data_IF_990252318246
#
_entry.id   IF_990252318246
#
_cell.length_a   1.000
_cell.length_b   1.000
_cell.length_c   1.000
_cell.angle_alpha   90.00
_cell.angle_beta   90.00
_cell.angle_gamma   90.00
#
_symmetry.space_group_name_H-M   'P 1'
#
loop_
_entity.id
_entity.type
_entity.pdbx_description
1 polymer ?
#
# COMPACT_ATOMS: atom_id res chain seq x y z
N UNK A 1 -4.63 20.69 -12.08
CA UNK A 1 -3.12 20.84 -11.90
C UNK A 1 -2.09 19.83 -11.68
N UNK A 2 -2.38 19.01 -10.72
CA UNK A 2 -1.06 17.77 -10.68
C UNK A 2 -1.13 16.73 -12.00
N UNK A 3 -2.33 16.27 -12.58
CA UNK A 3 -2.28 15.61 -13.37
C UNK A 3 -2.29 16.42 -14.91
N UNK A 4 -1.96 17.92 -14.94
CA UNK A 4 -1.60 18.25 -16.18
C UNK A 4 0.19 18.63 -15.97
N UNK A 5 0.69 18.42 -14.66
CA UNK A 5 1.93 18.62 -14.45
C UNK A 5 2.60 17.08 -14.79
N UNK A 6 1.77 16.07 -14.35
CA UNK A 6 2.33 14.73 -14.62
C UNK A 6 2.46 14.23 -16.31
N UNK A 7 1.06 15.24 -17.05
CA UNK A 7 1.42 14.96 -18.73
C UNK A 7 2.03 15.68 -19.39
N UNK A 8 2.91 17.05 -18.47
CA UNK A 8 4.04 17.34 -18.78
C UNK A 8 5.53 17.32 -19.06
N UNK A 9 5.56 16.36 -17.88
CA UNK A 9 6.31 15.61 -17.16
C UNK A 9 6.92 14.64 -18.20
N UNK A 10 5.91 13.65 -18.60
CA UNK A 10 5.69 12.66 -19.27
C UNK A 10 6.00 13.39 -20.71
N UNK A 11 5.65 13.95 -21.25
CA UNK A 11 5.70 14.79 -22.63
C UNK A 11 7.39 15.44 -22.65
N UNK A 12 8.04 15.86 -21.51
CA UNK A 12 9.40 16.39 -21.45
C UNK A 12 9.81 14.68 -21.46
N UNK A 13 9.67 13.78 -20.91
CA UNK A 13 10.35 12.78 -20.95
C UNK A 13 10.42 12.00 -22.17
N UNK A 14 9.46 11.94 -22.83
CA UNK A 14 9.32 11.34 -24.09
C UNK A 14 9.56 12.34 -25.35
N UNK A 15 9.94 13.43 -25.26
CA UNK A 15 10.71 14.36 -25.96
C UNK A 15 12.20 14.17 -25.85
N UNK A 16 12.78 14.11 -24.51
CA UNK A 16 13.70 13.75 -24.50
C UNK A 16 14.71 12.42 -24.31
N UNK A 17 14.08 11.59 -24.32
CA UNK A 17 13.98 10.20 -25.28
C UNK A 17 14.17 9.90 -26.99
N UNK A 18 13.05 10.53 -27.25
CA UNK A 18 13.22 10.88 -28.88
C UNK A 18 14.67 11.45 -28.99
N UNK A 19 15.02 12.17 -28.69
CA UNK A 19 16.44 13.34 -28.76
C UNK A 19 17.86 12.15 -28.45
N UNK A 20 17.40 11.59 -27.30
CA UNK A 20 18.60 10.63 -27.18
C UNK A 20 18.49 9.52 -27.78
N UNK A 21 17.70 9.06 -28.62
CA UNK A 21 16.83 7.84 -29.61
C UNK A 21 17.09 6.62 -28.28
N UNK A 22 16.23 6.75 -27.64
CA UNK A 22 15.81 5.77 -26.53
C UNK A 22 14.33 5.48 -26.82
N UNK A 23 13.76 4.27 -26.78
CA UNK A 23 12.40 4.20 -26.23
C UNK A 23 11.73 4.40 -25.30
N UNK A 24 11.09 5.57 -25.10
CA UNK A 24 9.53 5.82 -24.05
C UNK A 24 8.38 5.00 -23.84
N UNK A 25 8.24 4.42 -22.86
CA UNK A 25 7.19 3.55 -22.69
C UNK A 25 5.96 4.40 -22.37
N UNK A 26 4.87 4.82 -22.78
CA UNK A 26 3.93 5.74 -22.01
C UNK A 26 2.96 4.48 -20.84
N UNK A 27 3.05 5.10 -20.03
CA UNK A 27 2.21 4.59 -18.69
C UNK A 27 1.48 5.32 -17.85
N UNK A 28 1.41 6.62 -18.45
CA UNK A 28 0.59 7.44 -18.02
C UNK A 28 -1.56 7.27 -17.80
N UNK A 29 -1.77 6.09 -18.38
CA UNK A 29 -2.85 5.66 -18.85
C UNK A 29 -3.05 4.24 -18.47
N UNK A 30 -1.85 3.99 -18.12
CA UNK A 30 -1.97 1.94 -17.48
C UNK A 30 -2.59 1.61 -16.38
N UNK A 31 -3.16 2.69 -15.80
CA UNK A 31 -3.79 2.27 -14.34
C UNK A 31 -5.72 2.27 -15.08
N UNK A 32 -6.08 2.93 -16.19
CA UNK A 32 -7.24 2.87 -16.45
C UNK A 32 -7.85 4.10 -15.31
N UNK A 33 -9.04 3.43 -14.56
CA UNK A 33 -10.03 4.49 -13.63
C UNK A 33 -9.51 3.97 -12.30
N UNK A 34 -8.30 3.12 -12.19
CA UNK A 34 -7.50 2.69 -11.42
C UNK A 34 -7.10 3.92 -10.13
N UNK A 35 -6.35 4.75 -10.83
CA UNK A 35 -5.78 5.90 -10.24
C UNK A 35 -6.67 6.57 -8.98
N UNK A 36 -6.08 7.22 -8.03
CA UNK A 36 -6.08 8.01 -6.51
C UNK A 36 -7.67 8.56 -7.12
N UNK A 37 -8.95 8.38 -6.50
CA UNK A 37 -9.95 9.61 -6.17
C UNK A 37 -10.71 8.74 -8.27
N UNK A 38 -10.02 7.74 -9.07
CA UNK A 38 -10.93 7.24 -10.03
C UNK A 38 -12.56 5.97 -9.38
N UNK A 39 -12.72 5.54 -10.22
CA UNK A 39 -14.30 5.00 -10.42
C UNK A 39 -13.92 3.38 -9.84
N UNK A 40 -12.50 2.94 -9.87
CA UNK A 40 -11.81 1.22 -10.06
C UNK A 40 -11.12 1.62 -8.28
N UNK A 41 -10.92 -0.22 -7.92
CA UNK A 41 -9.59 0.04 -6.78
C UNK A 41 -8.80 0.31 -6.80
N UNK A 42 -7.84 0.99 -6.22
CA UNK A 42 -6.55 1.70 -6.16
C UNK A 42 -5.50 0.96 -6.84
N UNK A 43 -4.96 1.39 -7.33
CA UNK A 43 -4.05 0.29 -8.03
C UNK A 43 -2.38 1.60 -7.80
N UNK A 44 -2.24 2.58 -7.32
CA UNK A 44 -1.53 3.35 -6.33
C UNK A 44 -2.06 3.88 -4.91
N UNK A 45 -0.96 3.88 -4.40
CA UNK A 45 -0.94 4.01 -2.85
C UNK A 45 -1.27 5.31 -2.44
N UNK A 46 -2.38 5.88 -1.55
CA UNK A 46 -2.46 7.48 -1.15
C UNK A 46 -1.72 7.64 -0.31
N UNK A 47 -1.47 9.26 -0.17
CA UNK A 47 -0.66 9.64 0.89
C UNK A 47 -0.60 9.04 2.15
N UNK A 48 0.93 8.46 2.44
CA UNK A 48 0.50 7.76 3.92
C UNK A 48 1.72 8.75 4.72
N UNK A 49 0.94 9.71 5.87
CA UNK A 49 1.66 10.21 6.43
C UNK A 49 1.93 9.57 8.18
N UNK A 50 2.72 9.00 8.35
CA UNK A 50 3.63 8.75 9.89
C UNK A 50 2.52 7.92 10.68
N UNK A 51 1.42 7.24 10.35
CA UNK A 51 0.53 6.42 10.69
C UNK A 51 1.13 5.18 11.09
N UNK A 52 1.78 5.04 12.21
CA UNK A 52 1.66 3.63 12.37
C UNK A 52 0.46 2.55 12.20
N UNK A 53 0.48 2.15 10.61
CA UNK A 53 -1.07 1.21 10.62
C UNK A 53 -0.81 0.23 12.17
N UNK A 54 -1.36 0.66 12.98
CA UNK A 54 -2.08 -0.50 14.25
C UNK A 54 -2.61 -1.63 13.53
N UNK A 55 -1.30 -2.11 13.32
CA UNK A 55 -2.24 -3.40 12.76
C UNK A 55 -2.81 -4.24 13.24
N UNK A 56 -4.05 -4.56 13.11
CA UNK A 56 -5.01 -5.62 14.39
C UNK A 56 -4.43 -6.91 14.58
N UNK A 57 -3.41 -6.93 14.59
CA UNK A 57 -2.88 -7.97 15.32
C UNK A 57 -1.97 -7.61 16.47
N UNK A 58 -2.34 -8.24 17.49
CA UNK A 58 -1.45 -7.47 18.77
C UNK A 58 0.31 -8.63 18.40
N UNK A 59 1.46 -7.56 18.51
CA UNK A 59 2.58 -7.95 18.50
C UNK A 59 2.66 -7.82 17.17
N UNK A 60 2.29 -7.62 16.19
CA UNK A 60 2.85 -7.07 14.82
C UNK A 60 3.27 -6.27 14.63
N UNK A 61 3.99 -6.04 14.76
CA UNK A 61 5.16 -3.89 14.29
C UNK A 61 4.89 -4.78 12.75
N UNK A 62 4.78 -4.12 11.71
CA UNK A 62 4.49 -4.05 10.32
C UNK A 62 6.03 -2.87 10.55
N UNK A 63 7.29 -3.21 10.11
CA UNK A 63 8.44 -2.29 9.97
C UNK A 63 8.12 -1.01 8.79
N UNK A 64 8.00 0.37 9.44
CA UNK A 64 7.74 1.48 8.67
C UNK A 64 7.67 0.90 7.50
N UNK A 65 6.09 1.24 6.99
CA UNK A 65 5.26 1.40 5.79
C UNK A 65 6.28 3.01 5.01
N UNK A 66 7.16 3.27 4.87
CA UNK A 66 7.46 4.11 5.28
C UNK A 66 6.86 5.33 3.95
N UNK A 67 6.74 6.71 4.16
CA UNK A 67 5.93 7.83 3.48
C UNK A 67 6.62 7.28 2.34
N UNK A 68 8.00 7.25 1.69
CA UNK A 68 8.06 6.66 0.57
C UNK A 68 6.83 6.36 -0.13
N UNK A 69 6.31 4.96 0.13
CA UNK A 69 5.54 4.67 -0.89
C UNK A 69 4.25 5.53 -0.80
N UNK A 70 4.27 6.28 -1.03
CA UNK A 70 3.17 7.57 -0.86
C UNK A 70 3.27 7.49 -2.50
N UNK A 71 2.09 7.72 -3.28
CA UNK A 71 1.83 7.84 -4.73
C UNK A 71 2.48 7.02 -5.53
N UNK A 72 2.91 5.76 -4.95
CA UNK A 72 4.09 4.82 -5.89
C UNK A 72 2.70 3.81 -6.19
N UNK A 73 2.63 2.91 -7.03
CA UNK A 73 2.11 2.00 -7.96
C UNK A 73 1.95 0.62 -6.61
N UNK A 74 1.24 0.29 -6.54
CA UNK A 74 1.01 -1.03 -5.46
C UNK A 74 1.40 -2.47 -5.95
N UNK A 75 1.07 -3.53 -5.82
CA UNK A 75 1.12 -4.83 -6.65
C UNK A 75 0.75 -4.81 -7.93
N UNK A 76 -0.99 -4.42 -7.81
CA UNK A 76 -1.86 -4.58 -8.83
C UNK A 76 -1.17 -3.46 -9.94
N UNK A 77 -0.75 -2.32 -9.37
CA UNK A 77 -0.23 -0.81 -10.00
C UNK A 77 0.94 -1.41 -10.96
N UNK A 78 1.58 -1.77 -10.43
CA UNK A 78 2.75 -2.80 -11.12
C UNK A 78 2.85 -3.85 -11.86
N UNK A 79 1.68 -4.67 -11.87
CA UNK A 79 1.47 -5.45 -12.69
C UNK A 79 0.73 -4.45 -14.04
N UNK A 80 -0.37 -3.59 -13.97
CA UNK A 80 -0.56 -2.87 -14.86
C UNK A 80 0.50 -2.18 -15.48
N UNK A 81 1.30 -1.75 -15.23
CA UNK A 81 2.56 -1.21 -15.74
C UNK A 81 3.13 -2.08 -16.61
N UNK A 82 3.54 -3.49 -16.11
CA UNK A 82 4.03 -4.27 -16.65
C UNK A 82 3.41 -4.73 -17.76
N UNK A 83 2.23 -4.76 -18.37
CA UNK A 83 0.85 -4.94 -18.63
C UNK A 83 1.41 -4.28 -20.51
N UNK A 84 1.51 -2.64 -19.59
CA UNK A 84 1.46 -1.54 -20.45
C UNK A 84 2.81 -1.81 -21.50
N UNK A 85 4.12 -2.12 -20.31
CA UNK A 85 5.62 -2.48 -21.23
C UNK A 85 5.32 -3.65 -22.57
N UNK A 86 4.45 -4.55 -22.07
CA UNK A 86 4.08 -5.94 -22.32
C UNK A 86 3.49 -5.62 -24.04
N UNK A 87 2.52 -5.01 -23.79
CA UNK A 87 1.92 -4.51 -25.35
C UNK A 87 2.44 -3.72 -25.97
N UNK A 88 3.22 -2.26 -25.40
CA UNK A 88 4.11 -1.45 -26.20
C UNK A 88 5.41 -2.10 -26.63
N UNK A 89 6.19 -3.18 -26.34
CA UNK A 89 7.13 -3.77 -26.81
C UNK A 89 7.03 -5.18 -27.26
N UNK A 90 5.69 -4.84 -27.78
CA UNK A 90 4.72 -6.47 -28.51
C UNK A 90 5.61 -8.14 -28.03
N UNK A 91 5.88 -7.78 -26.61
CA UNK A 91 5.99 -9.09 -25.30
C UNK A 91 7.99 -9.18 -25.44
N UNK A 92 8.18 -8.55 -26.45
CA UNK A 92 9.83 -8.50 -26.42
C UNK A 92 10.32 -8.22 -24.89
N UNK A 93 10.89 -8.43 -24.32
CA UNK A 93 11.66 -8.50 -23.05
C UNK A 93 12.33 -7.08 -23.12
N UNK A 94 12.26 -5.80 -22.45
CA UNK A 94 12.95 -4.20 -22.71
C UNK A 94 14.39 -4.56 -22.59
N UNK A 95 15.19 -5.44 -22.21
CA UNK A 95 16.77 -5.71 -22.44
C UNK A 95 16.71 -6.49 -23.47
N UNK A 96 16.15 -6.61 -24.60
CA UNK A 96 16.60 -7.41 -25.91
C UNK A 96 15.84 -6.55 -27.05
N UNK A 97 15.20 -5.20 -26.63
CA UNK A 97 14.38 -4.56 -27.21
C UNK A 97 15.23 -3.76 -28.34
N UNK A 98 14.88 -3.94 -29.85
CA UNK A 98 15.54 -3.47 -30.95
C UNK A 98 14.83 -1.88 -30.88
N UNK A 99 15.70 -1.05 -30.25
CA UNK A 99 15.28 0.66 -30.59
C UNK A 99 14.96 1.38 -32.02
N UNK A 100 16.92 0.54 -32.65
CA UNK A 100 16.32 0.94 -33.79
C UNK A 100 16.34 0.27 -35.21
N UNK A 101 15.62 0.56 -36.46
CA UNK A 101 15.47 -0.45 -37.43
C UNK A 101 16.47 -1.16 -38.04
N UNK A 102 18.01 -0.59 -37.90
CA UNK A 102 19.39 -1.08 -37.78
C UNK A 102 20.11 -1.74 -36.67
N UNK A 103 19.00 -2.29 -35.81
CA UNK A 103 19.83 -2.99 -34.72
C UNK A 103 20.90 -2.18 -33.86
N UNK A 104 20.76 -0.91 -34.01
CA UNK A 104 21.48 -0.14 -32.99
C UNK A 104 20.77 0.04 -31.90
N UNK A 105 21.51 0.22 -30.86
CA UNK A 105 20.93 0.39 -29.03
C UNK A 105 20.20 1.87 -28.86
N UNK A 106 20.64 2.85 -29.59
CA UNK A 106 19.75 4.45 -29.96
C UNK A 106 20.06 4.62 -31.43
N UNK A 107 18.88 5.73 -31.50
CA UNK A 107 18.85 6.35 -32.70
C UNK A 107 18.44 7.41 -32.55
N UNK A 108 19.06 8.77 -32.24
CA UNK A 108 18.96 10.43 -31.68
C UNK A 108 18.13 10.59 -32.87
N UNK A 109 16.74 11.56 -32.74
CA UNK A 109 16.25 12.07 -33.37
C UNK A 109 16.05 13.88 -33.17
N UNK A 110 17.60 14.39 -34.41
CA UNK A 110 17.85 15.55 -33.89
C UNK A 110 16.93 16.88 -34.14
N UNK A 111 15.57 16.42 -34.52
CA UNK A 111 14.29 17.28 -34.51
C UNK A 111 13.26 17.42 -33.47
N UNK A 112 14.33 16.45 -31.89
CA UNK A 112 13.81 16.87 -30.73
C UNK A 112 14.02 17.82 -30.06
N UNK A 113 13.67 19.07 -30.63
CA UNK A 113 13.92 19.90 -29.48
C UNK A 113 13.25 20.29 -28.31
N UNK A 114 13.08 21.09 -27.52
CA UNK A 114 12.47 21.70 -26.07
C UNK A 114 11.31 22.49 -26.65
N UNK A 115 11.26 22.80 -28.18
CA UNK A 115 10.11 23.57 -28.37
C UNK A 115 9.19 23.05 -28.90
N UNK A 116 9.46 21.64 -29.15
CA UNK A 116 8.66 21.08 -29.84
C UNK A 116 7.64 19.81 -28.64
N UNK A 117 8.02 20.13 -27.25
CA UNK A 117 6.98 19.52 -25.89
C UNK A 117 5.64 19.94 -25.93
N UNK A 118 5.31 19.43 -25.95
CA UNK A 118 3.59 19.51 -25.83
C UNK A 118 2.68 19.95 -24.82
N UNK A 119 2.54 21.70 -24.35
CA UNK A 119 2.56 21.69 -22.85
C UNK A 119 0.45 21.74 -23.52
N UNK A 120 0.43 20.88 -21.84
CA UNK A 120 -1.02 21.29 -21.58
C UNK A 120 -1.31 22.89 -21.08
N UNK A 121 -2.96 23.02 -21.60
CA UNK A 121 -3.75 24.22 -21.68
C UNK A 121 -2.81 24.80 -19.97
N UNK A 122 -2.97 24.30 -19.18
CA UNK A 122 -2.56 24.95 -17.97
C UNK A 122 -1.11 25.65 -17.86
N UNK A 123 0.02 25.26 -18.69
CA UNK A 123 1.02 26.04 -18.82
C UNK A 123 1.51 26.50 -20.16
N UNK A 124 -0.08 26.98 -20.75
CA UNK A 124 -0.11 27.89 -21.69
C UNK A 124 -0.44 29.34 -21.39
N UNK A 125 -1.00 29.94 -20.10
CA UNK A 125 -1.58 31.03 -19.40
C UNK A 125 0.04 31.42 -19.20
N UNK A 126 0.11 32.41 -19.91
CA UNK A 126 1.42 33.58 -19.97
C UNK A 126 1.66 33.64 -18.04
N UNK A 127 1.51 33.19 -17.40
CA UNK A 127 2.31 33.95 -15.83
C UNK A 127 3.10 34.50 -16.10
N UNK A 128 3.45 35.50 -15.83
CA UNK A 128 4.64 36.14 -14.63
C UNK A 128 4.52 35.90 -13.57
N UNK A 129 4.70 34.40 -13.46
CA UNK A 129 4.89 33.40 -12.26
C UNK A 129 6.41 33.46 -11.94
N UNK A 130 6.51 35.05 -11.27
CA UNK A 130 7.53 35.34 -10.23
C UNK A 130 8.53 34.18 -10.06
N UNK A 131 9.62 33.87 -9.95
CA UNK A 131 10.23 32.78 -9.48
C UNK A 131 10.04 32.66 -8.21
N UNK A 132 8.96 31.77 -7.94
CA UNK A 132 8.56 31.41 -6.29
C UNK A 132 9.27 30.14 -6.24
N UNK A 133 10.63 29.90 -4.98
CA UNK A 133 11.21 29.00 -4.66
C UNK A 133 10.20 28.06 -3.54
N UNK A 134 9.86 26.93 -3.76
CA UNK A 134 8.98 26.00 -2.85
C UNK A 134 9.86 25.02 -2.27
N UNK A 135 9.88 25.22 -1.03
CA UNK A 135 10.72 24.23 -0.38
C UNK A 135 9.65 22.98 0.85
N UNK A 136 9.82 22.05 1.17
CA UNK A 136 8.86 21.33 2.02
C UNK A 136 9.80 21.93 3.41
N UNK A 137 9.14 22.15 4.50
CA UNK A 137 9.40 22.29 5.92
C UNK A 137 9.00 21.89 6.61
N UNK A 138 9.11 21.35 7.94
CA UNK A 138 8.26 20.48 9.28
C UNK A 138 8.38 22.14 9.91
N UNK A 139 7.11 22.72 9.40
CA UNK A 139 6.87 23.96 10.22
C UNK A 139 6.19 23.78 11.86
N UNK A 140 5.22 22.41 11.64
CA UNK A 140 4.68 22.59 12.94
C UNK A 140 4.77 20.78 13.15
N UNK A 141 4.13 20.30 14.08
CA UNK A 141 4.15 18.44 14.76
C UNK A 141 3.64 17.98 13.79
N UNK A 142 2.83 18.29 12.70
CA UNK A 142 2.36 18.27 11.25
C UNK A 142 0.93 16.79 11.46
N UNK A 143 0.47 17.63 13.37
CA UNK A 143 -1.24 16.94 13.29
C UNK A 143 -1.65 18.29 13.79
N UNK A 144 -3.34 18.09 13.87
CA UNK A 144 -3.77 19.37 14.73
C UNK A 144 -5.11 18.55 15.23
N UNK A 145 -5.31 18.16 16.51
CA UNK A 145 -6.95 17.99 16.53
C UNK A 145 -8.29 19.42 16.73
N UNK A 146 -9.15 19.27 16.54
CA UNK A 146 -9.99 20.61 16.43
C UNK A 146 -10.34 20.57 17.56
N UNK A 147 -11.02 21.50 18.07
CA UNK A 147 -11.15 22.19 19.26
C UNK A 147 -10.33 22.00 20.90
N UNK A 148 -9.17 21.20 20.45
CA UNK A 148 -8.26 21.16 21.48
C UNK A 148 -7.04 21.79 21.25
N UNK A 149 -6.83 22.09 19.48
CA UNK A 149 -5.78 23.11 19.35
C UNK A 149 -6.62 23.94 18.24
N UNK A 150 -6.87 25.09 18.76
CA UNK A 150 -7.54 26.10 18.50
C UNK A 150 -6.18 27.24 17.89
N UNK A 151 -4.93 26.79 17.88
CA UNK A 151 -3.56 27.35 17.09
C UNK A 151 -2.66 26.26 16.63
N UNK A 152 -2.17 26.66 15.49
CA UNK A 152 -1.11 26.13 15.28
C UNK A 152 0.34 26.23 15.25
N UNK A 153 1.35 26.23 15.99
CA UNK A 153 2.63 26.52 15.74
C UNK A 153 2.99 26.35 14.71
N UNK A 154 4.14 27.03 13.94
CA UNK A 154 4.66 27.49 12.96
C UNK A 154 6.19 28.24 13.98
N UNK A 155 7.03 27.16 13.25
CA UNK A 155 7.94 27.42 13.57
C UNK A 155 9.68 26.62 12.38
N UNK A 156 10.19 27.80 12.47
CA UNK A 156 11.74 27.70 11.61
C UNK A 156 12.73 27.41 12.68
N UNK A 157 13.59 27.26 11.88
CA UNK A 157 15.26 26.50 12.43
C UNK A 157 16.11 26.69 12.18
N UNK A 158 16.01 27.38 10.68
CA UNK A 158 16.78 28.65 9.47
C UNK A 158 16.68 29.43 9.85
N UNK A 159 16.97 30.41 8.80
CA UNK A 159 16.75 31.84 8.32
C UNK A 159 16.10 31.91 6.91
N UNK A 160 14.90 31.27 6.93
CA UNK A 160 14.15 31.73 5.43
C UNK A 160 13.85 32.31 4.86
N UNK A 161 14.05 33.45 5.89
CA UNK A 161 12.77 34.79 5.36
C UNK A 161 13.63 36.14 5.59
N UNK A 162 13.31 37.30 5.21
CA UNK A 162 13.87 38.32 5.35
C UNK A 162 13.81 39.30 7.22
N UNK A 163 14.61 39.28 7.82
CA UNK A 163 14.30 39.61 9.16
C UNK A 163 12.86 41.01 8.70
N UNK A 164 12.54 41.05 10.18
CA UNK A 164 11.32 41.95 10.06
C UNK A 164 10.23 42.16 8.95
N UNK A 165 9.96 41.02 8.37
CA UNK A 165 8.92 40.87 7.21
C UNK A 165 7.93 40.05 7.50
N UNK A 166 6.43 40.41 7.14
CA UNK A 166 5.72 39.49 7.30
C UNK A 166 5.89 38.23 6.52
N UNK A 167 5.60 37.25 7.02
CA UNK A 167 4.76 36.12 5.76
C UNK A 167 3.14 35.52 6.29
N UNK A 168 3.06 34.97 4.97
CA UNK A 168 1.72 35.05 5.01
C UNK A 168 1.19 33.28 5.27
N UNK A 169 0.33 33.28 5.98
CA UNK A 169 0.20 31.53 5.83
C UNK A 169 -1.19 31.28 5.45
N UNK A 170 -1.57 30.57 4.57
CA UNK A 170 -2.68 29.50 3.83
C UNK A 170 -2.45 28.15 4.32
N UNK A 171 -3.46 27.85 4.16
CA UNK A 171 -3.95 26.33 4.55
C UNK A 171 -4.86 25.79 3.00
N UNK A 172 -4.30 24.75 2.22
CA UNK A 172 -4.87 24.19 1.16
C UNK A 172 -5.39 22.95 1.42
N UNK A 173 -6.84 23.12 1.16
CA UNK A 173 -7.51 21.72 0.59
C UNK A 173 -8.86 22.53 -0.32
N UNK A 174 -9.39 23.49 0.10
CA UNK A 174 -9.65 24.47 -0.06
C UNK A 174 -8.88 25.58 0.21
N UNK A 175 -8.28 26.21 -0.77
CA UNK A 175 -7.40 27.72 -0.13
C UNK A 175 -8.44 28.59 0.60
N UNK A 176 -7.66 28.61 2.10
CA UNK A 176 -8.32 29.39 3.21
C UNK A 176 -6.32 30.23 4.06
N UNK A 177 -7.13 31.68 4.06
CA UNK A 177 -5.89 32.56 4.73
C UNK A 177 -5.88 32.58 6.14
N UNK A 178 -4.48 32.30 6.87
CA UNK A 178 -4.96 31.88 8.12
C UNK A 178 -4.35 32.94 9.23
N UNK A 179 -3.97 33.84 8.51
CA UNK A 179 -3.08 35.25 8.53
C UNK A 179 -1.50 35.84 8.25
N UNK A 180 -1.13 36.61 9.08
CA UNK A 180 -0.06 37.05 8.53
C UNK A 180 1.33 36.84 10.54
N UNK A 181 2.33 36.12 9.93
CA UNK A 181 3.62 36.30 10.89
C UNK A 181 4.37 37.29 10.39
N UNK A 182 5.36 37.95 11.31
CA UNK A 182 6.29 38.44 11.30
C UNK A 182 7.91 38.03 11.38
N UNK A 183 8.53 37.75 10.69
CA UNK A 183 9.99 37.06 10.93
C UNK A 183 10.77 37.61 11.86
N UNK A 184 11.13 37.13 12.70
CA UNK A 184 12.11 37.91 13.51
C UNK A 184 13.23 38.03 13.23
N UNK A 185 14.08 38.74 14.09
CA UNK A 185 15.43 39.72 13.82
C UNK A 185 16.43 38.69 12.78
N UNK A 186 16.21 37.53 12.24
CA UNK A 186 17.19 36.57 11.98
C UNK A 186 16.86 36.51 11.08
N UNK A 187 15.14 36.07 10.69
CA UNK A 187 14.54 35.88 9.63
C UNK A 187 13.38 34.17 9.60
N UNK A 188 13.70 34.37 11.11
CA UNK A 188 13.22 32.89 11.92
C UNK A 188 11.53 33.10 12.16
N UNK A 189 10.92 32.06 11.72
CA UNK A 189 9.61 31.69 12.32
C UNK A 189 9.41 31.58 13.59
N UNK A 190 8.90 32.00 14.72
CA UNK A 190 8.13 31.54 15.79
C UNK A 190 6.79 32.38 16.38
N UNK A 191 5.52 31.59 15.72
CA UNK A 191 4.42 32.01 16.04
C UNK A 191 3.59 31.14 16.11
N UNK A 192 2.01 31.48 15.98
CA UNK A 192 1.06 30.55 15.52
C UNK A 192 0.09 31.39 14.79
N UNK A 193 -1.16 30.41 14.20
CA UNK A 193 -2.48 31.30 13.38
C UNK A 193 -3.39 30.02 14.05
N UNK A 194 -4.33 30.65 13.88
CA UNK A 194 -6.04 30.10 14.49
C UNK A 194 -6.30 29.40 13.78
N UNK A 195 -6.81 28.29 14.27
CA UNK A 195 -7.25 27.11 12.63
C UNK A 195 -8.87 27.25 12.63
N UNK A 196 -9.24 27.80 11.55
CA UNK A 196 -10.89 27.41 11.81
C UNK A 196 -11.37 26.59 11.80
N UNK A 197 -12.54 27.02 12.71
CA UNK A 197 -13.40 25.99 13.09
C UNK A 197 -14.23 25.08 12.46
N UNK A 198 -14.54 25.52 11.07
CA UNK A 198 -14.94 24.67 9.97
C UNK A 198 -14.18 24.15 8.57
N UNK A 199 -12.73 24.26 9.48
CA UNK A 199 -12.19 23.41 8.44
C UNK A 199 -12.32 21.91 8.10
N UNK A 200 -12.57 21.15 7.35
CA UNK A 200 -12.52 19.63 7.26
C UNK A 200 -11.76 18.93 7.57
N UNK A 201 -11.93 17.88 8.63
CA UNK A 201 -11.14 16.70 9.02
C UNK A 201 -10.60 16.18 7.73
N UNK A 202 -9.39 15.44 7.93
CA UNK A 202 -8.26 15.21 6.86
C UNK A 202 -7.05 15.65 6.73
N UNK A 203 -6.57 15.65 5.38
CA UNK A 203 -4.87 15.73 4.84
C UNK A 203 -5.49 17.16 4.54
N UNK A 204 -4.31 18.35 5.00
CA UNK A 204 -4.25 19.45 4.09
C UNK A 204 -2.75 19.98 3.85
N UNK A 205 -2.26 20.85 3.47
CA UNK A 205 -0.69 21.48 2.77
C UNK A 205 -1.21 22.62 3.73
N UNK A 206 -0.25 22.79 4.69
CA UNK A 206 0.12 24.51 5.38
C UNK A 206 1.48 24.89 4.66
N UNK A 207 0.80 26.68 4.16
CA UNK A 207 1.98 26.99 3.07
C UNK A 207 2.12 28.51 3.55
N UNK A 208 3.43 28.44 4.38
CA UNK A 208 4.56 29.63 4.36
C UNK A 208 4.67 30.86 3.08
N UNK A 209 4.50 32.15 2.88
CA UNK A 209 4.69 32.78 1.74
C UNK A 209 5.58 34.05 2.45
N UNK A 210 6.59 34.07 1.39
CA UNK A 210 7.18 35.45 1.63
C UNK A 210 8.79 35.79 0.88
N UNK A 211 9.62 36.83 1.33
CA UNK A 211 10.57 37.04 0.95
C UNK A 211 11.78 36.26 1.59
N UNK A 212 12.68 35.78 0.84
CA UNK A 212 14.00 35.03 1.13
C UNK A 212 15.31 36.56 1.04
N UNK A 213 15.99 36.26 2.17
CA UNK A 213 17.29 37.39 2.17
C UNK A 213 17.82 37.43 1.20
N UNK A 214 17.79 37.01 -0.18
CA UNK A 214 18.02 37.52 -1.53
C UNK A 214 17.10 38.41 -2.52
N UNK A 215 15.90 38.07 -1.46
CA UNK A 215 15.06 39.30 -2.23
C UNK A 215 13.60 38.83 -2.94
N UNK A 216 14.06 37.19 -3.46
CA UNK A 216 13.50 36.02 -4.25
C UNK A 216 11.87 35.60 -3.56
N UNK A 217 11.37 35.67 -3.84
CA UNK A 217 9.73 34.98 -3.00
C UNK A 217 9.93 33.36 -2.91
N UNK A 218 9.74 33.05 -1.64
CA UNK A 218 9.69 31.70 -1.72
C UNK A 218 8.52 31.04 -0.70
N UNK A 219 8.13 29.75 -0.64
CA UNK A 219 7.09 29.47 0.22
C UNK A 219 7.81 27.98 0.19
N UNK A 220 7.40 28.25 2.16
CA UNK A 220 7.55 27.26 2.78
C UNK A 220 6.20 26.22 3.04
N UNK A 221 6.57 24.71 3.00
CA UNK A 221 4.81 23.83 3.10
C UNK A 221 5.22 22.62 3.40
N UNK A 222 4.15 22.25 4.02
CA UNK A 222 4.13 21.25 5.05
C UNK A 222 2.76 20.28 4.61
N UNK A 223 2.48 18.83 4.73
CA UNK A 223 1.24 17.74 5.04
C UNK A 223 1.04 18.22 6.09
N UNK A 224 -0.36 18.78 6.98
CA UNK A 224 -0.65 18.25 8.21
C UNK A 224 -1.96 17.54 8.28
N UNK A 225 -2.25 17.37 8.91
CA UNK A 225 -3.28 15.96 9.45
C UNK A 225 -4.54 16.65 10.51
N UNK A 226 -5.79 16.87 9.62
CA UNK A 226 -6.73 17.52 10.57
C UNK A 226 -7.16 16.91 11.39
N UNK A 227 -7.49 16.54 12.51
CA UNK A 227 -8.18 15.66 13.09
C UNK A 227 -9.55 15.84 13.63
N UNK A 228 -10.70 14.66 14.08
CA UNK A 228 -11.86 15.77 14.81
C UNK A 228 -11.87 15.43 16.01
N UNK A 229 -12.68 15.91 16.74
CA UNK A 229 -12.65 15.94 18.17
C UNK A 229 -12.83 14.68 19.48
N UNK A 230 -13.81 13.94 18.33
CA UNK A 230 -13.84 12.70 19.03
C UNK A 230 -12.46 11.72 18.16
N UNK A 231 -11.88 10.98 20.02
CA UNK A 231 -11.00 10.26 19.22
C UNK A 231 -11.28 8.41 18.76
N UNK A 232 -12.52 8.52 18.45
CA UNK A 232 -13.16 7.59 17.50
C UNK A 232 -13.72 7.40 16.51
N UNK A 233 -13.94 8.60 15.80
CA UNK A 233 -14.51 9.27 14.92
C UNK A 233 -13.72 10.70 14.47
N UNK A 234 -12.26 10.49 13.74
CA UNK A 234 -11.45 11.57 13.93
C UNK A 234 -11.79 11.80 12.16
N UNK A 235 -11.87 11.34 11.32
CA UNK A 235 -12.23 11.74 10.35
C UNK A 235 -14.38 13.25 10.20
N UNK A 236 -14.82 12.61 11.55
CA UNK A 236 -16.11 12.81 11.37
C UNK A 236 -16.88 12.68 10.27
N UNK A 237 -16.62 11.55 9.45
CA UNK A 237 -17.46 10.77 8.91
C UNK A 237 -19.35 9.98 9.69
N UNK A 238 -19.25 10.21 10.96
CA UNK A 238 -20.34 9.70 11.65
C UNK A 238 -19.87 7.53 11.41
N UNK A 239 -19.38 7.42 11.06
CA UNK A 239 -18.89 6.06 11.37
C UNK A 239 -17.54 5.66 12.24
N UNK A 240 -17.58 5.06 13.15
CA UNK A 240 -16.69 4.91 14.61
C UNK A 240 -15.46 4.07 13.59
N UNK A 241 -13.83 4.70 13.63
CA UNK A 241 -12.82 4.38 13.25
C UNK A 241 -12.53 2.89 13.04
N UNK A 242 -13.05 1.76 14.00
CA UNK A 242 -13.17 0.34 14.31
C UNK A 242 -13.86 0.19 13.21
N UNK A 243 -14.82 1.01 12.92
CA UNK A 243 -16.00 -0.29 11.71
C UNK A 243 -14.92 0.36 10.33
N UNK A 244 -14.32 1.15 10.27
CA UNK A 244 -13.75 2.06 9.04
C UNK A 244 -13.09 1.05 8.31
N UNK A 245 -13.15 0.47 7.12
CA UNK A 245 -12.28 -0.93 6.92
C UNK A 245 -11.15 -0.48 6.35
N UNK A 246 -10.66 1.04 6.50
CA UNK A 246 -9.42 1.56 5.79
C UNK A 246 -9.25 2.57 6.96
N UNK A 247 -9.68 2.53 7.92
CA UNK A 247 -9.08 3.40 9.04
C UNK A 247 -9.64 4.59 8.54
N UNK A 248 -9.84 5.80 9.40
CA UNK A 248 -10.79 6.73 9.44
C UNK A 248 -9.94 8.07 8.04
N UNK A 249 -9.51 8.08 7.39
CA UNK A 249 -8.81 9.10 6.06
C UNK A 249 -8.66 8.26 4.69
N UNK A 250 -9.09 6.77 4.73
CA UNK A 250 -8.73 5.90 3.52
C UNK A 250 -10.34 5.44 3.45
N UNK A 251 -10.97 6.18 2.18
CA UNK A 251 -12.09 5.57 1.58
C UNK A 251 -12.01 4.44 1.00
N UNK A 252 -12.46 3.28 1.74
CA UNK A 252 -13.01 2.04 1.47
C UNK A 252 -13.59 1.53 -0.02
N UNK A 253 -13.22 0.39 -0.69
CA UNK A 253 -13.80 0.08 -1.69
C UNK A 253 -14.72 -1.09 -1.68
N UNK A 254 -14.51 -1.41 -0.13
CA UNK A 254 -15.55 -2.39 0.25
C UNK A 254 -15.91 -4.05 -0.88
N UNK A 255 -14.39 -3.62 -1.39
CA UNK A 255 -13.80 -5.16 -1.73
C UNK A 255 -12.44 -5.71 -0.77
N UNK A 256 -12.63 -6.93 -0.90
CA UNK A 256 -11.56 -7.87 -0.35
C UNK A 256 -11.30 -8.81 -0.99
N UNK A 257 -10.53 -9.13 -2.38
CA UNK A 257 -10.38 -9.85 -3.54
C UNK A 257 -9.35 -10.70 -3.24
N UNK A 258 -8.94 -10.91 -2.11
CA UNK A 258 -7.92 -11.85 -1.68
C UNK A 258 -8.14 -12.44 -0.45
N UNK A 259 -9.01 -11.98 0.52
CA UNK A 259 -9.64 -12.27 1.13
C UNK A 259 -8.80 -12.30 2.48
N UNK A 260 -7.61 -11.68 2.81
CA UNK A 260 -6.75 -11.48 3.95
C UNK A 260 -7.52 -10.14 5.43
N UNK A 261 -8.24 -9.83 5.09
CA UNK A 261 -8.69 -9.19 6.17
C UNK A 261 -9.16 -7.50 5.57
N UNK A 262 -8.05 -7.16 5.07
CA UNK A 262 -7.87 -5.79 4.59
C UNK A 262 -8.69 -5.28 3.13
N UNK A 263 -9.26 -4.35 3.49
CA UNK A 263 -10.05 -3.98 1.95
C UNK A 263 -9.10 -3.32 0.98
N UNK A 264 -9.35 -3.57 -0.28
CA UNK A 264 -8.68 -3.29 -1.34
C UNK A 264 -8.35 -2.14 -1.71
N UNK A 265 -8.99 -1.10 -1.03
CA UNK A 265 -8.74 0.64 -1.60
C UNK A 265 -7.26 0.52 -0.21
N UNK A 266 -6.87 -0.17 0.47
CA UNK A 266 -5.86 0.21 1.77
C UNK A 266 -5.18 -1.37 2.09
N UNK A 267 -5.18 -2.09 0.83
CA UNK A 267 -4.28 -3.31 0.88
C UNK A 267 -3.10 -2.72 -0.03
N UNK A 268 -1.93 -2.63 0.80
CA UNK A 268 -0.31 -2.72 -0.41
C UNK A 268 -0.80 -3.79 -1.31
N UNK A 269 -1.44 -4.91 -0.75
CA UNK A 269 -0.62 -6.29 -1.64
C UNK A 269 -2.11 -7.19 -1.74
N UNK A 270 -2.77 -6.78 -3.04
CA UNK A 270 -3.72 -7.45 -3.08
C UNK A 270 -3.40 -8.40 -4.10
N UNK A 271 -3.37 -10.00 -3.41
CA UNK A 271 -3.23 -10.99 -4.07
C UNK A 271 -4.09 -11.93 -4.38
N UNK A 272 -3.97 -13.67 -5.13
CA UNK A 272 -5.02 -14.09 -4.91
C UNK A 272 -5.43 -14.69 -3.53
N UNK A 273 -6.99 -15.02 -3.75
CA UNK A 273 -7.50 -15.44 -2.75
C UNK A 273 -6.57 -16.33 -1.58
N UNK A 274 -6.47 -16.14 -0.15
CA UNK A 274 -5.43 -16.80 0.51
C UNK A 274 -6.63 -18.05 1.43
N UNK A 275 -6.91 -18.91 0.45
CA UNK A 275 -8.03 -19.76 1.17
C UNK A 275 -7.56 -20.90 2.28
N UNK A 276 -6.29 -20.73 2.02
CA UNK A 276 -5.81 -21.54 3.35
C UNK A 276 -4.25 -20.46 4.36
N UNK A 277 -3.92 -20.89 5.73
CA UNK A 277 -3.01 -20.65 5.95
C UNK A 277 -2.11 -22.00 7.21
N UNK A 278 -1.32 -21.99 6.88
CA UNK A 278 -0.64 -22.76 7.98
C UNK A 278 0.36 -22.31 8.78
N UNK A 279 0.63 -22.98 10.13
CA UNK A 279 1.60 -22.59 11.14
C UNK A 279 1.72 -23.70 12.24
N UNK A 280 3.10 -23.59 13.10
CA UNK A 280 3.22 -24.26 13.58
C UNK A 280 1.85 -23.97 15.18
N UNK A 281 1.94 -25.08 15.92
CA UNK A 281 1.52 -24.97 17.29
C UNK A 281 1.87 -23.64 18.11
N UNK A 282 0.64 -23.38 18.61
CA UNK A 282 1.22 -22.21 19.88
C UNK A 282 0.37 -23.19 21.25
N UNK A 283 1.42 -22.93 22.19
CA UNK A 283 1.03 -23.61 23.64
C UNK A 283 0.18 -22.15 24.24
N UNK A 284 0.03 -21.34 23.98
CA UNK A 284 -0.52 -20.52 24.48
C UNK A 284 -2.78 -20.37 23.56
N UNK A 285 -2.54 -21.33 22.89
CA UNK A 285 -4.01 -21.52 22.26
C UNK A 285 -3.94 -22.96 22.69
N UNK A 286 -3.31 -23.66 23.52
CA UNK A 286 -3.38 -25.21 23.81
C UNK A 286 -3.17 -25.97 22.47
N UNK A 287 -2.13 -25.71 21.47
CA UNK A 287 -1.78 -26.36 20.79
C UNK A 287 -0.39 -26.69 20.97
N UNK A 288 -0.09 -28.08 19.97
CA UNK A 288 1.05 -28.85 20.27
C UNK A 288 2.20 -27.72 19.18
N UNK A 289 3.28 -27.40 20.16
CA UNK A 289 4.15 -26.72 19.04
C UNK A 289 4.56 -27.65 18.21
N UNK A 290 4.96 -28.82 18.45
CA UNK A 290 5.86 -29.88 17.54
C UNK A 290 4.80 -30.19 16.37
N UNK A 291 3.64 -29.60 15.96
CA UNK A 291 2.81 -30.22 15.18
C UNK A 291 2.11 -28.37 14.52
N UNK A 292 1.99 -29.38 12.94
CA UNK A 292 2.00 -28.18 11.75
C UNK A 292 0.38 -28.60 11.84
N UNK A 293 -0.49 -26.85 12.16
CA UNK A 293 -1.91 -27.01 11.49
C UNK A 293 -2.02 -26.29 10.20
N UNK A 294 -2.84 -27.00 9.77
CA UNK A 294 -3.55 -25.97 8.49
C UNK A 294 -5.37 -25.45 8.54
N UNK A 295 -5.39 -24.34 8.22
CA UNK A 295 -7.09 -24.11 8.90
C UNK A 295 -7.06 -23.07 7.27
N UNK A 296 -8.31 -23.58 7.00
CA UNK A 296 -9.14 -22.84 5.64
C UNK A 296 -9.64 -21.05 6.21
N UNK A 297 -9.34 -20.33 5.25
CA UNK A 297 -9.91 -18.99 5.22
C UNK A 297 -10.97 -18.96 4.95
N UNK A 298 -11.99 -18.94 6.28
CA UNK A 298 -13.64 -18.80 6.43
C UNK A 298 -14.22 -17.82 5.87
N UNK A 299 -13.42 -16.23 5.12
CA UNK A 299 -13.64 -15.24 4.43
C UNK A 299 -13.77 -15.98 2.74
N UNK A 300 -13.36 -17.12 2.50
CA UNK A 300 -13.38 -17.48 1.31
C UNK A 300 -14.23 -18.60 1.15
N UNK A 301 -15.30 -18.52 2.16
CA UNK A 301 -16.32 -19.60 2.31
C UNK A 301 -17.97 -19.34 1.02
N UNK A 302 -17.54 -18.19 0.34
CA UNK A 302 -18.44 -17.81 -1.32
C UNK A 302 -17.43 -18.38 -1.77
N UNK A 303 -16.29 -18.77 -1.88
CA UNK A 303 -15.82 -19.34 -3.22
C UNK A 303 -15.57 -20.48 -3.15
N UNK A 304 -15.67 -21.51 -1.97
CA UNK A 304 -15.55 -22.73 -1.42
C UNK A 304 -16.83 -23.37 -1.38
N UNK A 305 -18.08 -23.03 -1.24
CA UNK A 305 -19.17 -23.15 -1.09
C UNK A 305 -19.17 -24.34 0.35
N UNK A 306 -18.04 -23.73 1.20
CA UNK A 306 -18.76 -24.37 2.82
C UNK A 306 -18.88 -23.15 3.69
N UNK A 307 -19.50 -23.36 4.33
CA UNK A 307 -20.31 -22.47 5.38
C UNK A 307 -19.91 -22.93 7.38
N UNK A 308 -19.29 -22.26 8.10
CA UNK A 308 -19.33 -22.68 9.13
C UNK A 308 -18.02 -23.31 9.52
N UNK A 309 -16.89 -23.07 8.56
CA UNK A 309 -15.55 -22.91 9.06
C UNK A 309 -14.44 -21.95 10.12
N UNK A 310 -13.53 -22.75 10.32
CA UNK A 310 -12.63 -22.41 11.30
C UNK A 310 -12.23 -20.83 11.22
N UNK A 311 -11.35 -20.04 12.30
CA UNK A 311 -10.58 -19.11 11.97
C UNK A 311 -9.68 -19.22 13.23
N UNK A 312 -7.95 -19.47 12.85
CA UNK A 312 -7.09 -19.42 13.37
C UNK A 312 -7.50 -19.16 14.89
N UNK A 313 -7.26 -19.31 15.90
CA UNK A 313 -7.29 -19.35 17.10
C UNK A 313 -6.80 -18.55 17.76
N UNK A 314 -5.51 -17.52 16.85
CA UNK A 314 -4.79 -16.55 17.11
C UNK A 314 -5.64 -14.77 16.69
N UNK A 315 -6.53 -15.52 16.27
CA UNK A 315 -7.58 -14.34 15.05
C UNK A 315 -8.66 -14.50 15.71
N UNK A 316 -9.23 -15.19 16.10
CA UNK A 316 -11.00 -15.78 16.83
C UNK A 316 -10.49 -16.56 18.30
N UNK A 317 -9.97 -16.36 19.60
CA UNK A 317 -9.48 -17.41 20.43
C UNK A 317 -11.23 -17.76 21.32
N UNK A 318 -12.55 -16.85 21.15
CA UNK A 318 -13.75 -17.51 20.58
C UNK A 318 -14.04 -18.89 20.01
N UNK A 319 -13.12 -19.46 18.98
CA UNK A 319 -13.85 -20.34 18.22
C UNK A 319 -12.90 -21.73 18.24
N UNK A 320 -13.95 -22.65 18.74
CA UNK A 320 -13.77 -23.96 19.55
C UNK A 320 -13.47 -24.76 18.74
N UNK A 321 -13.93 -24.60 17.33
CA UNK A 321 -13.55 -25.84 16.34
C UNK A 321 -13.64 -25.51 15.12
N UNK A 322 -13.05 -25.79 13.71
CA UNK A 322 -12.93 -26.43 12.86
C UNK A 322 -11.58 -26.86 11.83
N UNK A 323 -10.59 -27.17 12.63
CA UNK A 323 -8.92 -27.35 11.81
C UNK A 323 -9.18 -27.66 10.51
N UNK A 324 -8.78 -27.87 9.10
CA UNK A 324 -8.58 -28.22 8.18
C UNK A 324 -7.63 -29.82 8.56
N UNK A 325 -7.03 -29.54 8.61
CA UNK A 325 -5.87 -31.00 9.32
C UNK A 325 -4.97 -30.58 10.11
N UNK A 326 -3.94 -31.43 11.00
CA UNK A 326 -2.57 -31.41 11.22
C UNK A 326 -2.05 -32.39 11.58
N UNK A 327 -0.25 -32.56 11.49
CA UNK A 327 0.51 -33.58 11.61
C UNK A 327 -0.26 -34.57 12.60
N UNK A 328 -0.71 -35.65 12.38
CA UNK A 328 -0.87 -37.05 13.16
C UNK A 328 0.03 -37.84 13.74
N UNK A 329 0.93 -37.98 12.75
CA UNK A 329 1.88 -39.23 12.57
C UNK A 329 3.26 -38.55 13.57
N UNK A 330 4.20 -39.63 14.56
CA UNK A 330 5.41 -39.15 14.69
C UNK A 330 6.40 -38.74 14.14
N UNK A 331 6.32 -39.39 12.43
CA UNK A 331 7.06 -39.61 11.51
C UNK A 331 6.97 -37.79 10.83
N UNK A 332 5.98 -36.95 11.26
CA UNK A 332 5.60 -35.50 10.99
C UNK A 332 5.62 -34.63 12.33
N UNK A 333 6.26 -35.21 13.55
CA UNK A 333 6.05 -34.82 14.46
C UNK A 333 7.38 -34.16 14.66
N UNK A 334 7.47 -32.34 15.07
CA UNK A 334 8.91 -31.43 14.99
C UNK A 334 9.24 -30.64 13.76
N UNK A 335 8.43 -30.90 12.65
CA UNK A 335 8.51 -30.50 11.57
C UNK A 335 7.94 -28.71 11.97
N UNK A 336 9.29 -27.75 11.18
CA UNK A 336 8.77 -26.59 11.45
C UNK A 336 8.08 -25.82 9.89
N UNK A 337 7.03 -25.47 10.30
CA UNK A 337 6.26 -25.09 9.05
C UNK A 337 7.83 -24.21 8.03
N UNK A 338 7.49 -24.01 7.03
CA UNK A 338 7.94 -23.21 6.09
C UNK A 338 7.58 -22.62 4.91
N UNK A 339 6.59 -22.97 4.06
CA UNK A 339 5.97 -22.13 3.01
C UNK A 339 4.26 -23.13 3.03
N UNK A 340 3.60 -22.52 2.14
CA UNK A 340 2.12 -23.27 2.14
C UNK A 340 2.21 -22.56 0.67
N UNK A 341 1.53 -23.62 -0.48
CA UNK A 341 1.34 -23.91 -1.97
C UNK A 341 0.10 -24.21 -2.25
N UNK A 342 -0.32 -23.42 -2.81
CA UNK A 342 -1.83 -23.86 -3.45
C UNK A 342 -1.58 -24.50 -5.20
N UNK A 343 -1.65 -25.53 -5.13
CA UNK A 343 -1.28 -26.23 -6.43
C UNK A 343 -2.40 -25.91 -7.95
N UNK A 344 -1.66 -24.93 -8.35
CA UNK A 344 -2.49 -24.38 -9.91
C UNK A 344 -2.56 -25.29 -10.84
N UNK A 345 -2.18 -26.23 -11.13
CA UNK A 345 -2.97 -27.52 -11.80
C UNK A 345 -2.61 -28.79 -11.08
N UNK A 346 -3.50 -29.87 -11.70
CA UNK A 346 -3.16 -30.90 -11.52
C UNK A 346 -2.03 -32.01 -11.71
N UNK A 347 -1.35 -32.64 -11.04
CA UNK A 347 -0.30 -33.39 -11.10
C UNK A 347 -0.09 -35.09 -10.08
N UNK A 348 -0.64 -35.87 -11.03
CA UNK A 348 -0.59 -37.29 -10.57
C UNK A 348 -2.48 -37.02 -9.88
N UNK A 349 -2.37 -37.65 -8.50
CA UNK A 349 -3.00 -37.59 -7.56
C UNK A 349 -3.17 -36.51 -6.66
N UNK A 350 -2.50 -35.39 -6.88
CA UNK A 350 -2.82 -33.99 -6.48
C UNK A 350 -3.91 -33.56 -7.21
N UNK A 351 -5.10 -32.91 -6.52
CA UNK A 351 -6.07 -31.65 -7.66
C UNK A 351 -5.65 -30.37 -7.54
N UNK A 352 -5.85 -29.70 -8.58
CA UNK A 352 -5.81 -28.28 -8.52
C UNK A 352 -6.57 -28.07 -7.32
N UNK A 353 -5.87 -26.77 -6.67
CA UNK A 353 -6.39 -25.65 -5.51
C UNK A 353 -6.01 -26.83 -4.31
N UNK A 354 -5.65 -27.92 -4.56
CA UNK A 354 -5.13 -28.91 -3.27
C UNK A 354 -3.73 -27.60 -2.78
N UNK A 355 -4.03 -27.63 -1.20
CA UNK A 355 -2.92 -26.86 -0.29
C UNK A 355 -2.14 -27.95 0.19
N UNK A 356 -0.99 -27.63 -0.26
CA UNK A 356 0.09 -28.47 -0.09
C UNK A 356 1.35 -27.76 1.02
N UNK A 357 1.68 -27.80 2.55
CA UNK A 357 2.38 -27.60 2.73
C UNK A 357 3.99 -27.91 2.95
N UNK A 358 4.63 -26.96 3.20
CA UNK A 358 6.31 -27.38 2.76
C UNK A 358 6.71 -27.17 4.32
N UNK A 359 7.36 -28.26 4.93
CA UNK A 359 7.88 -28.00 6.03
C UNK A 359 9.61 -28.28 6.12
N UNK A 360 10.32 -28.22 7.05
CA UNK A 360 11.71 -28.64 7.56
C UNK A 360 11.87 -29.55 8.61
N UNK A 361 12.45 -30.30 9.00
CA UNK A 361 12.87 -30.94 10.09
C UNK A 361 14.07 -29.72 10.52
N UNK A 362 14.82 -30.94 11.64
CA UNK A 362 15.73 -30.16 12.63
C UNK A 362 17.36 -30.02 11.27
N UNK A 363 17.62 -30.59 10.45
CA UNK A 363 18.60 -30.67 9.81
C UNK A 363 18.05 -30.29 8.59
N UNK A 364 17.12 -29.23 8.15
CA UNK A 364 17.23 -28.24 7.19
C UNK A 364 16.06 -29.34 6.14
N UNK A 365 15.95 -30.26 6.27
CA UNK A 365 15.69 -31.17 4.93
C UNK A 365 13.93 -31.43 4.83
N UNK A 366 13.46 -30.84 3.29
CA UNK A 366 12.43 -30.55 3.30
C UNK A 366 11.66 -31.52 3.16
N UNK A 367 10.32 -31.01 3.60
CA UNK A 367 8.97 -32.41 3.26
C UNK A 367 7.86 -31.72 3.13
N UNK A 368 7.10 -32.55 1.63
CA UNK A 368 5.61 -31.45 1.83
C UNK A 368 4.31 -32.68 2.24
N UNK A 369 3.25 -32.11 3.25
CA UNK A 369 2.40 -32.74 3.55
C UNK A 369 1.52 -32.15 2.68
N UNK A 370 0.10 -32.90 2.23
CA UNK A 370 -1.07 -32.92 2.03
C UNK A 370 -1.95 -32.95 2.65
N UNK A 371 -3.41 -32.29 3.06
CA UNK A 371 -4.47 -32.81 4.08
C UNK A 371 -5.18 -33.84 3.41
N UNK A 372 -5.98 -35.10 3.90
CA UNK A 372 -6.35 -36.29 3.80
C UNK A 372 -7.88 -36.39 3.22
N UNK A 373 -8.00 -34.84 3.58
CA UNK A 373 -9.58 -34.32 2.81
C UNK A 373 -10.02 -33.19 3.30
N UNK A 374 -9.47 -32.16 2.05
CA UNK A 374 -9.34 -30.97 1.95
C UNK A 374 -11.27 -30.21 2.06
N UNK A 375 -11.77 -31.01 1.09
CA UNK A 375 -12.83 -30.62 0.84
C UNK A 375 -14.39 -30.75 1.64
N UNK A 376 -13.78 -31.57 2.95
CA UNK A 376 -15.21 -31.99 3.47
C UNK A 376 -16.00 -30.81 4.59
N UNK A 377 -17.16 -30.41 5.00
CA UNK A 377 -17.21 -29.80 6.16
C UNK A 377 -16.81 -29.62 7.22
N UNK A 378 -16.14 -29.23 8.06
CA UNK A 378 -15.88 -29.66 9.33
C UNK A 378 -17.08 -30.01 10.28
N UNK A 379 -17.04 -31.69 10.69
CA UNK A 379 -17.73 -32.07 11.92
C UNK A 379 -17.16 -31.12 13.00
N UNK A 380 -18.55 -30.91 13.80
CA UNK A 380 -18.32 -30.76 15.43
C UNK A 380 -17.06 -31.81 15.92
N UNK A 381 -16.12 -31.66 16.83
CA UNK A 381 -15.77 -32.42 18.00
C UNK A 381 -16.54 -32.49 19.16
N UNK A 382 -16.39 -33.88 19.52
CA UNK A 382 -18.07 -34.79 19.71
C UNK A 382 -19.12 -35.29 18.94
N UNK A 383 -18.92 -34.68 17.74
CA UNK A 383 -19.60 -35.71 16.74
C UNK A 383 -19.77 -37.21 16.93
N UNK A 384 -20.38 -37.97 16.63
CA UNK A 384 -20.14 -39.44 16.69
C UNK A 384 -19.10 -39.98 15.05
N UNK A 385 -19.36 -38.65 14.48
CA UNK A 385 -18.73 -38.97 12.94
C UNK A 385 -17.29 -37.94 12.63
N UNK A 386 -17.23 -37.39 14.00
CA UNK A 386 -15.59 -36.83 14.03
C UNK A 386 -14.96 -37.35 13.56
N UNK A 387 -13.95 -37.67 12.56
CA UNK A 387 -12.84 -37.61 12.37
C UNK A 387 -11.24 -36.87 12.40
N UNK A 388 -10.30 -37.37 13.39
CA UNK A 388 -9.01 -35.99 12.99
C UNK A 388 -8.95 -36.27 11.99
N UNK A 389 -8.26 -35.06 11.10
CA UNK A 389 -8.11 -34.91 9.89
C UNK A 389 -6.34 -34.70 9.98
N UNK A 390 -5.82 -35.41 9.22
CA UNK A 390 -4.40 -35.30 8.86
C UNK A 390 -3.98 -34.67 8.15
N UNK A 391 -2.51 -34.12 7.99
CA UNK A 391 -1.76 -33.89 7.07
C UNK A 391 -0.71 -34.99 6.75
N UNK A 392 -1.02 -35.69 5.57
CA UNK A 392 0.14 -36.90 5.44
C UNK A 392 1.16 -36.44 4.46
N UNK A 393 2.47 -37.15 5.00
CA UNK A 393 3.74 -36.74 4.29
C UNK A 393 3.32 -37.22 2.78
N UNK A 394 4.22 -36.57 2.04
CA UNK A 394 3.81 -37.35 0.34
C UNK A 394 5.66 -37.71 -0.01
N UNK A 395 5.08 -38.59 -1.08
CA UNK A 395 6.45 -39.53 -1.28
C UNK A 395 7.00 -38.92 -2.05
N UNK A 396 6.37 -38.57 -3.07
CA UNK A 396 6.52 -37.34 -3.80
C UNK A 396 6.36 -36.13 -4.52
N UNK A 397 7.80 -35.47 -4.70
CA UNK A 397 7.13 -33.92 -4.32
C UNK A 397 6.40 -33.08 -5.56
N UNK A 398 5.37 -32.73 -5.55
CA UNK A 398 4.65 -32.13 -7.00
C UNK A 398 6.01 -31.19 -7.89
N UNK A 399 5.37 -31.26 -8.97
CA UNK A 399 6.33 -30.25 -10.19
C UNK A 399 5.98 -28.44 -9.18
N UNK A 400 7.16 -28.28 -9.37
CA UNK A 400 7.32 -26.89 -8.91
C UNK A 400 6.59 -26.74 -7.54
N UNK A 401 6.95 -27.69 -6.96
CA UNK A 401 6.90 -27.22 -5.17
C UNK A 401 8.46 -27.98 -4.78
N UNK A 402 8.82 -27.06 -3.71
CA UNK A 402 9.74 -27.19 -3.37
C UNK A 402 9.70 -26.05 -2.48
N UNK A 403 11.16 -26.61 -1.23
CA UNK A 403 11.31 -25.34 0.14
C UNK A 403 12.58 -24.33 -0.24
N UNK A 404 13.28 -24.46 -1.24
CA UNK A 404 14.22 -23.62 -1.84
C UNK A 404 12.97 -22.56 -3.11
N UNK A 405 13.66 -21.53 -2.89
CA UNK A 405 12.99 -20.44 -3.69
C UNK A 405 13.11 -20.32 -5.43
#
# INVERSE_FOLDING_TARGET
MITNSVTYLNNTIKQAAKAAGVKYVDIENAFGDHWLCGNGDRHVNPLLLNEMIVSRIPDLRLPWVEFQESFHPNAKGHADIARAFRKELGGVNPADYKICKNDATTCPDNSATKDNIPAPPYFNVANEQEDIKFTYYKLSNGTATKVQEKYIEIKTSRRPYKPWKKVYVKIYSEPRDLGEIEADKNGEINGSVALPEDLPAGYHTLVVSGEAPDGKKQELYQTILIKGPNPEDIDENGTPDKLQPCGAFAQAANKDEDLDGIDDACDPEVTDPILYTARNGKSSLGEDEDRIYLFRNTRAANLTGVTNDYVDKSKNQNNTDALVGHTLSEETRGLAFNKLVVMKEADGDIKKGTPIILAKDINEKCYALKPENYLSPALKPGSKDYKLRGLTKLNTLAKGVGCEE
#
